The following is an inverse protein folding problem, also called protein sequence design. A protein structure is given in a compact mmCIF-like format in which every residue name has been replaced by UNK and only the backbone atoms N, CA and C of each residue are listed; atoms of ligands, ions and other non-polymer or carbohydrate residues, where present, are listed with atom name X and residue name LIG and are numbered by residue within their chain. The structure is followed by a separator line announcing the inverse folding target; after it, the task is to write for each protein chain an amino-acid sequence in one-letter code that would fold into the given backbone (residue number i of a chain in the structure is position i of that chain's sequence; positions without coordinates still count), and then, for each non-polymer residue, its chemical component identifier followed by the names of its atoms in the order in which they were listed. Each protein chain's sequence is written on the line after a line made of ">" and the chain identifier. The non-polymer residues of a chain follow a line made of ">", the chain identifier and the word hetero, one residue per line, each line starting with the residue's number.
data_IF_181351081429
#
_entry.id   IF_181351081429
#
_cell.length_a   1.000
_cell.length_b   1.000
_cell.length_c   1.000
_cell.angle_alpha   90.00
_cell.angle_beta   90.00
_cell.angle_gamma   90.00
#
_symmetry.space_group_name_H-M   'P 1'
#
loop_
_entity.id
_entity.type
_entity.pdbx_description
1 polymer ?
#
# COMPACT_ATOMS: atom_id res chain seq x y z
N UNK A 1 -7.25 -10.99 0.79
CA UNK A 1 -6.56 -9.37 1.62
C UNK A 1 -6.83 -9.56 2.89
N UNK A 2 -6.73 -8.47 3.53
CA UNK A 2 -7.25 -8.35 5.03
C UNK A 2 -7.84 -7.20 4.70
N UNK A 3 -8.82 -6.70 5.06
CA UNK A 3 -9.46 -5.25 4.50
C UNK A 3 -10.37 -5.01 5.55
N UNK A 4 -9.63 -4.01 6.63
CA UNK A 4 -10.06 -3.38 7.38
C UNK A 4 -10.58 -1.96 7.45
N UNK A 5 -12.28 -1.78 7.61
CA UNK A 5 -12.77 -0.77 7.28
C UNK A 5 -13.59 0.36 9.04
N UNK A 6 -12.33 1.29 9.28
CA UNK A 6 -12.82 1.75 10.72
C UNK A 6 -13.76 3.36 10.60
N UNK A 7 -14.47 2.91 11.17
CA UNK A 7 -15.16 4.27 11.43
C UNK A 7 -15.14 5.51 11.92
N UNK A 8 -14.93 6.60 11.72
CA UNK A 8 -14.23 8.07 12.44
C UNK A 8 -13.02 8.26 12.38
N UNK A 9 -12.35 7.23 11.65
CA UNK A 9 -10.46 7.53 11.34
C UNK A 9 -10.84 8.22 10.15
N UNK A 10 -9.94 9.13 10.26
CA UNK A 10 -9.13 9.62 9.03
C UNK A 10 -7.98 9.45 8.72
N UNK A 11 -6.67 9.70 7.41
CA UNK A 11 -6.09 8.81 6.82
C UNK A 11 -4.73 8.72 8.17
N UNK A 12 -4.84 9.97 8.76
CA UNK A 12 -3.32 9.77 10.12
C UNK A 12 -3.75 8.56 10.93
N UNK A 13 -5.11 8.17 11.22
CA UNK A 13 -5.31 7.09 11.81
C UNK A 13 -5.23 6.13 11.50
N UNK A 14 -5.67 5.54 10.21
CA UNK A 14 -5.77 4.81 8.96
C UNK A 14 -3.78 4.45 9.08
N UNK A 15 -3.00 4.96 8.87
CA UNK A 15 -1.58 4.88 8.81
C UNK A 15 -1.20 4.65 10.12
N UNK A 16 -1.41 5.66 11.09
CA UNK A 16 -1.06 4.63 12.51
C UNK A 16 -1.04 3.07 12.87
N UNK A 17 -2.76 2.82 12.19
CA UNK A 17 -3.06 1.60 12.72
C UNK A 17 -2.34 0.39 11.72
N UNK A 18 -2.59 1.23 10.25
CA UNK A 18 -1.76 0.57 9.28
C UNK A 18 0.04 -0.24 9.65
N UNK A 19 0.61 0.79 10.24
CA UNK A 19 1.47 0.60 10.36
C UNK A 19 2.27 -0.09 12.02
N UNK A 20 1.10 -0.24 12.98
CA UNK A 20 1.22 -1.22 14.08
C UNK A 20 0.72 -2.35 14.15
N UNK A 21 -0.36 -2.59 12.96
CA UNK A 21 -1.14 -3.72 11.83
C UNK A 21 0.06 -4.73 11.71
N UNK A 22 0.89 -4.27 10.96
CA UNK A 22 2.14 -4.50 9.91
C UNK A 22 3.18 -5.15 11.24
N UNK A 23 3.64 -4.59 12.94
CA UNK A 23 4.41 -4.79 12.95
C UNK A 23 3.91 -5.63 13.95
N UNK A 24 2.49 -5.75 14.39
CA UNK A 24 2.02 -6.97 15.45
C UNK A 24 1.93 -7.66 14.99
N UNK A 25 2.11 -7.92 13.03
CA UNK A 25 1.93 -9.67 12.52
C UNK A 25 3.79 -9.72 12.62
N UNK A 26 4.43 -9.13 12.29
CA UNK A 26 6.04 -9.07 12.27
C UNK A 26 6.34 -9.65 13.30
N UNK A 27 5.89 -9.25 14.31
CA UNK A 27 6.01 -9.43 16.20
C UNK A 27 5.71 -10.86 16.34
N UNK A 28 4.72 -11.31 15.66
CA UNK A 28 3.51 -12.67 15.54
C UNK A 28 4.43 -13.55 15.32
N UNK A 29 5.26 -12.95 14.04
CA UNK A 29 5.76 -14.60 13.19
C UNK A 29 7.02 -14.51 14.18
N UNK A 30 8.00 -13.96 14.69
CA UNK A 30 9.17 -13.32 15.49
C UNK A 30 9.11 -14.56 16.37
N UNK A 31 7.63 -14.33 17.37
CA UNK A 31 7.53 -15.00 18.53
C UNK A 31 7.12 -16.43 18.38
N UNK A 32 6.22 -16.48 17.73
CA UNK A 32 5.22 -17.62 17.70
C UNK A 32 5.54 -19.12 16.67
N UNK A 33 6.81 -18.21 14.92
CA UNK A 33 7.39 -19.35 14.05
C UNK A 33 8.60 -19.23 13.99
N UNK A 34 9.56 -19.33 15.11
CA UNK A 34 10.77 -19.05 15.11
C UNK A 34 11.56 -20.38 14.34
N UNK A 35 11.39 -21.29 14.50
CA UNK A 35 12.12 -22.55 13.81
C UNK A 35 12.00 -22.41 12.38
N UNK A 36 10.57 -22.05 12.06
CA UNK A 36 10.41 -21.46 10.52
C UNK A 36 11.54 -20.68 10.04
N UNK A 37 11.32 -19.71 10.76
CA UNK A 37 11.92 -18.27 10.49
C UNK A 37 13.67 -18.70 10.30
N UNK A 38 14.37 -19.26 11.07
CA UNK A 38 15.50 -19.80 11.37
C UNK A 38 15.66 -20.85 10.19
N UNK A 39 15.11 -21.29 9.91
CA UNK A 39 15.08 -22.27 8.44
C UNK A 39 15.14 -21.65 7.09
N UNK A 40 14.41 -20.60 6.86
CA UNK A 40 14.08 -19.97 5.80
C UNK A 40 15.04 -18.87 5.66
N UNK A 41 15.76 -18.14 7.28
CA UNK A 41 16.83 -17.41 7.19
C UNK A 41 18.46 -17.79 6.52
N UNK A 42 18.48 -19.45 7.21
CA UNK A 42 19.78 -20.53 7.14
C UNK A 42 19.34 -21.21 5.48
N UNK A 43 18.50 -20.56 4.88
CA UNK A 43 18.65 -21.65 3.56
C UNK A 43 18.27 -20.50 2.14
N UNK A 44 16.93 -19.44 2.54
CA UNK A 44 16.97 -18.82 1.52
C UNK A 44 17.28 -17.28 1.82
N UNK A 45 17.10 -16.72 2.73
CA UNK A 45 17.62 -15.24 3.14
C UNK A 45 18.03 -15.20 4.32
N UNK A 46 18.86 -15.06 4.26
CA UNK A 46 20.47 -14.66 5.29
C UNK A 46 20.78 -13.57 6.10
N UNK A 47 19.85 -12.43 6.02
CA UNK A 47 19.38 -11.37 6.36
C UNK A 47 18.11 -11.32 6.73
N UNK A 48 16.68 -12.34 6.77
CA UNK A 48 15.65 -12.66 7.25
C UNK A 48 14.99 -11.90 8.50
N UNK A 49 15.50 -12.52 9.36
CA UNK A 49 15.36 -12.41 10.60
C UNK A 49 15.93 -11.02 11.18
N UNK A 50 17.22 -9.92 10.76
CA UNK A 50 17.89 -8.81 11.29
C UNK A 50 16.86 -7.89 10.40
N UNK A 51 16.47 -7.77 9.39
CA UNK A 51 15.27 -7.82 8.19
C UNK A 51 13.89 -7.35 8.83
N UNK A 52 12.86 -8.19 9.73
CA UNK A 52 11.79 -8.17 10.07
C UNK A 52 12.28 -7.59 12.20
N UNK A 53 13.27 -7.84 12.44
CA UNK A 53 13.53 -6.78 13.51
C UNK A 53 13.80 -5.57 13.58
N UNK A 54 14.20 -5.41 12.29
CA UNK A 54 14.57 -3.83 11.97
C UNK A 54 13.32 -2.78 11.67
N UNK A 55 12.38 -3.85 11.28
CA UNK A 55 11.10 -2.78 10.85
C UNK A 55 10.30 -2.69 11.97
N UNK A 56 10.47 -3.53 13.48
CA UNK A 56 9.97 -3.19 14.83
C UNK A 56 10.39 -1.66 15.84
N UNK A 57 11.77 -1.75 15.36
CA UNK A 57 11.87 -0.82 16.41
C UNK A 57 12.24 0.53 15.26
N UNK A 58 11.69 0.76 14.43
CA UNK A 58 11.93 2.13 14.03
C UNK A 58 10.37 2.32 13.04
N UNK A 59 10.31 3.65 13.37
CA UNK A 59 9.41 4.58 12.55
C UNK A 59 8.92 4.72 11.54
N UNK A 60 7.49 4.29 10.47
CA UNK A 60 7.90 4.37 9.04
C UNK A 60 8.16 5.62 8.70
N UNK A 61 8.83 5.94 7.38
CA UNK A 61 8.61 6.91 6.87
C UNK A 61 7.31 7.50 6.20
N UNK A 62 6.80 8.56 6.33
CA UNK A 62 5.61 9.29 5.77
C UNK A 62 6.19 10.09 4.77
N UNK A 63 5.58 10.49 3.78
CA UNK A 63 6.00 11.02 2.47
C UNK A 63 4.89 11.30 1.72
N UNK A 64 4.45 12.48 0.98
CA UNK A 64 3.68 12.69 0.18
C UNK A 64 4.22 11.84 -1.45
N UNK A 65 3.05 11.52 -1.66
CA UNK A 65 3.39 11.46 -3.11
C UNK A 65 4.45 12.53 -4.47
N UNK A 66 3.83 13.92 -4.02
CA UNK A 66 4.52 15.20 -4.42
C UNK A 66 6.45 15.09 -4.03
N UNK A 67 6.66 15.13 -2.90
CA UNK A 67 7.86 15.15 -2.68
C UNK A 67 8.63 13.99 -3.15
N UNK A 68 8.19 12.17 -3.13
CA UNK A 68 8.39 11.83 -3.66
C UNK A 68 9.21 11.35 -5.19
N UNK A 69 7.68 11.82 -5.94
CA UNK A 69 8.13 12.55 -7.09
C UNK A 69 9.58 13.39 -7.15
N UNK A 70 9.90 14.19 -6.75
CA UNK A 70 10.67 15.50 -6.78
C UNK A 70 12.40 14.22 -5.95
N UNK A 71 12.12 13.55 -4.90
CA UNK A 71 13.54 12.42 -4.85
C UNK A 71 13.74 11.63 -6.08
N UNK A 72 12.90 11.15 -6.67
CA UNK A 72 12.80 10.28 -7.84
C UNK A 72 13.41 11.07 -9.14
N UNK A 73 12.68 12.72 -9.29
CA UNK A 73 13.30 12.98 -9.97
C UNK A 73 14.51 13.71 -9.93
N UNK A 74 14.96 13.75 -8.52
CA UNK A 74 16.46 14.32 -8.04
C UNK A 74 17.34 13.32 -8.23
N UNK A 75 17.20 11.91 -8.09
CA UNK A 75 18.01 10.88 -8.37
C UNK A 75 18.11 10.54 -10.14
N UNK A 76 17.13 10.56 -10.92
CA UNK A 76 17.28 10.32 -12.17
C UNK A 76 18.23 11.79 -12.68
N UNK A 77 18.43 12.94 -11.92
CA UNK A 77 19.77 14.02 -12.46
C UNK A 77 20.10 13.40 -11.92
N UNK A 78 20.79 13.03 -10.92
CA UNK A 78 22.25 12.50 -10.20
C UNK A 78 22.62 11.26 -11.22
N UNK A 79 21.69 10.60 -12.24
CA UNK A 79 22.65 9.30 -12.54
C UNK A 79 21.61 7.77 -12.88
N UNK A 80 20.55 8.37 -11.89
CA UNK A 80 20.23 6.86 -11.46
C UNK A 80 18.80 6.79 -12.62
N UNK A 81 18.78 5.61 -12.97
CA UNK A 81 18.24 4.87 -14.41
C UNK A 81 17.12 4.28 -14.13
N UNK A 82 15.93 4.65 -14.11
CA UNK A 82 14.47 3.50 -14.09
C UNK A 82 13.96 3.06 -15.59
N UNK A 83 13.94 1.70 -15.80
CA UNK A 83 12.72 1.66 -16.99
C UNK A 83 11.90 2.38 -17.35
N UNK A 84 10.74 3.16 -16.48
CA UNK A 84 9.76 3.79 -16.48
C UNK A 84 10.20 4.80 -16.25
N UNK A 85 9.79 6.12 -17.13
CA UNK A 85 9.82 7.37 -16.59
C UNK A 85 8.68 8.37 -15.35
N UNK A 86 9.79 8.77 -14.50
CA UNK A 86 8.77 9.43 -13.33
C UNK A 86 8.85 11.07 -13.58
N UNK A 87 7.39 11.77 -13.57
CA UNK A 87 6.99 12.52 -13.21
C UNK A 87 5.81 12.62 -12.68
N UNK A 88 5.42 13.46 -12.30
CA UNK A 88 3.72 13.89 -11.58
C UNK A 88 2.72 13.73 -11.86
N UNK A 89 1.95 12.73 -11.83
CA UNK A 89 0.62 12.01 -12.26
C UNK A 89 0.93 10.72 -12.94
N UNK A 90 2.29 10.05 -12.74
CA UNK A 90 2.40 8.49 -13.10
C UNK A 90 2.33 7.81 -12.22
N UNK A 91 1.51 6.79 -12.50
CA UNK A 91 1.98 5.66 -11.54
C UNK A 91 3.31 4.88 -10.99
N UNK A 92 3.60 5.12 -9.77
CA UNK A 92 4.59 4.46 -9.61
C UNK A 92 5.22 2.98 -9.86
N UNK A 93 6.28 2.64 -10.32
CA UNK A 93 6.51 1.05 -10.50
C UNK A 93 7.03 0.64 -9.54
N UNK A 94 7.34 -0.69 -9.39
CA UNK A 94 7.90 -1.42 -8.35
C UNK A 94 9.66 -1.03 -8.35
N UNK A 95 10.35 -0.73 -9.17
CA UNK A 95 11.22 0.13 -8.77
C UNK A 95 11.77 1.14 -8.40
N UNK A 96 10.51 2.01 -8.60
CA UNK A 96 10.25 3.65 -7.84
C UNK A 96 9.93 2.93 -6.60
N UNK A 97 9.06 2.54 -5.67
CA UNK A 97 8.36 1.91 -4.63
C UNK A 97 10.19 1.53 -3.91
N UNK A 98 10.80 0.56 -4.51
CA UNK A 98 12.17 0.09 -3.87
C UNK A 98 13.03 0.79 -3.59
N UNK A 99 13.30 1.90 -5.12
CA UNK A 99 13.87 2.93 -4.73
C UNK A 99 14.48 3.74 -3.66
N UNK A 100 12.63 4.39 -3.10
CA UNK A 100 12.18 5.38 -2.13
C UNK A 100 12.75 4.44 -0.90
N UNK A 101 12.41 2.88 -0.68
CA UNK A 101 12.19 2.15 0.22
C UNK A 101 14.02 1.61 0.74
N UNK A 102 14.49 1.34 -0.23
CA UNK A 102 15.40 0.64 -0.03
C UNK A 102 17.15 1.52 -0.34
N UNK A 103 17.23 2.31 -1.24
CA UNK A 103 18.26 3.53 -1.47
C UNK A 103 17.83 4.77 -0.95
N UNK A 104 17.16 5.61 -0.90
CA UNK A 104 16.61 6.58 -0.17
C UNK A 104 16.68 6.75 0.86
N UNK A 105 15.62 6.29 1.97
CA UNK A 105 15.07 6.23 2.99
C UNK A 105 15.54 4.88 3.77
N UNK A 106 16.32 3.62 3.44
CA UNK A 106 15.83 2.77 4.20
C UNK A 106 15.44 2.03 5.00
N UNK A 107 14.23 2.42 5.04
CA UNK A 107 13.47 2.07 5.92
C UNK A 107 11.76 1.70 5.71
N UNK A 108 10.77 1.39 5.83
CA UNK A 108 9.37 1.48 5.10
C UNK A 108 8.57 2.72 5.32
N UNK A 109 8.13 3.03 3.97
CA UNK A 109 7.47 4.07 3.65
C UNK A 109 6.22 4.07 3.89
N UNK A 110 5.34 5.47 4.37
CA UNK A 110 4.10 5.27 3.84
C UNK A 110 3.71 7.02 3.14
N UNK A 111 3.22 6.57 1.65
CA UNK A 111 3.00 7.48 0.73
C UNK A 111 1.72 8.05 0.90
N UNK A 112 1.85 9.31 0.62
CA UNK A 112 -0.13 9.90 0.55
C UNK A 112 0.02 10.98 -0.60
N UNK A 113 -1.30 11.18 -0.26
CA UNK A 113 -1.84 12.28 -1.15
C UNK A 113 -1.56 12.31 -2.71
N UNK A 114 -1.85 10.90 -3.38
CA UNK A 114 -1.52 11.21 -4.63
C UNK A 114 -2.24 11.63 -5.42
N UNK A 115 -2.09 12.17 -6.60
CA UNK A 115 -2.76 12.33 -7.80
C UNK A 115 -4.50 11.89 -8.13
N UNK A 116 -5.55 12.28 -8.03
CA UNK A 116 -6.71 11.81 -7.83
C UNK A 116 -7.13 10.87 -8.99
N UNK A 117 -6.49 11.36 -10.67
CA UNK A 117 -6.58 10.71 -11.76
C UNK A 117 -5.95 9.17 -11.81
N UNK A 118 -4.98 8.64 -10.65
CA UNK A 118 -4.27 7.90 -10.92
C UNK A 118 -4.96 6.25 -9.91
N UNK A 119 -6.05 6.99 -9.01
CA UNK A 119 -6.40 6.72 -7.64
C UNK A 119 -8.22 6.10 -7.14
N UNK A 120 -8.43 5.25 -6.74
CA UNK A 120 -9.94 5.04 -7.00
C UNK A 120 -10.71 6.31 -6.36
N UNK A 121 -12.19 6.12 -7.53
CA UNK A 121 -13.01 6.86 -7.52
C UNK A 121 -13.37 7.38 -5.79
N UNK A 122 -13.66 6.19 -4.78
CA UNK A 122 -14.01 6.54 -3.60
C UNK A 122 -13.35 7.24 -2.52
N UNK A 123 -12.16 7.67 -2.97
CA UNK A 123 -10.88 8.12 -2.21
C UNK A 123 -11.34 9.96 -1.90
N UNK A 124 -11.21 10.09 -0.66
CA UNK A 124 -11.57 11.47 -0.30
C UNK A 124 -10.62 12.41 -0.75
N UNK A 125 -11.27 13.21 -1.66
CA UNK A 125 -10.21 14.17 -2.25
C UNK A 125 -9.85 15.55 -1.17
N UNK A 126 -8.44 15.87 -1.50
CA UNK A 126 -7.72 17.29 -0.78
C UNK A 126 -8.52 18.32 -1.47
N UNK A 127 -8.36 19.41 -0.25
CA UNK A 127 -9.02 20.74 -0.85
C UNK A 127 -8.15 21.29 -1.95
N UNK A 128 -7.08 21.04 -2.42
CA UNK A 128 -6.68 21.62 -3.75
C UNK A 128 -7.04 21.26 -4.96
N UNK A 129 -8.31 20.33 -4.74
CA UNK A 129 -8.55 19.36 -5.71
C UNK A 129 -8.09 18.94 -6.81
N UNK A 130 -7.05 18.12 -6.42
CA UNK A 130 -5.81 17.54 -7.26
C UNK A 130 -5.48 16.37 -6.62
N UNK A 131 -5.73 16.14 -5.65
CA UNK A 131 -5.13 14.80 -4.98
C UNK A 131 -6.14 13.99 -3.67
N UNK A 132 -5.72 13.02 -3.50
CA UNK A 132 -6.69 12.49 -2.66
C UNK A 132 -5.85 11.33 -1.49
N UNK A 133 -6.66 11.36 -0.18
CA UNK A 133 -6.00 10.60 0.72
C UNK A 133 -6.51 9.33 0.93
N UNK A 134 -4.96 9.02 -0.07
CA UNK A 134 -4.89 7.51 -0.37
C UNK A 134 -3.80 7.50 0.53
N UNK A 135 -3.10 6.29 0.42
CA UNK A 135 -2.07 5.83 1.57
C UNK A 135 -1.83 4.77 0.66
N UNK A 136 -0.22 4.15 0.96
CA UNK A 136 0.14 3.17 0.02
C UNK A 136 1.71 2.80 1.13
N UNK A 137 1.64 1.53 2.11
CA UNK A 137 2.66 1.42 2.40
C UNK A 137 3.68 0.43 1.98
N UNK A 138 4.95 1.08 1.45
CA UNK A 138 5.94 0.50 0.69
C UNK A 138 6.74 -0.25 1.56
N UNK A 139 7.62 -1.88 1.04
CA UNK A 139 8.50 -2.25 2.32
C UNK A 139 9.74 -3.22 1.56
N UNK A 140 10.79 -3.25 1.93
CA UNK A 140 11.70 -3.27 1.38
C UNK A 140 11.95 -4.99 0.73
N UNK A 141 12.57 -5.07 -0.75
CA UNK A 141 11.95 -6.09 -1.31
C UNK A 141 10.68 -6.50 -1.77
N UNK A 142 9.60 -6.04 -1.20
CA UNK A 142 8.10 -6.15 -1.55
C UNK A 142 7.56 -4.74 -2.21
N UNK A 143 7.99 -3.98 -2.40
CA UNK A 143 6.96 -2.38 -2.61
C UNK A 143 5.91 -2.34 -2.28
N UNK A 144 4.69 -2.20 -1.98
CA UNK A 144 3.68 -1.86 -1.53
C UNK A 144 3.28 -3.41 -0.98
N UNK A 145 2.73 -3.21 0.26
CA UNK A 145 2.40 -4.31 0.96
C UNK A 145 0.28 -3.85 1.48
N UNK A 146 0.59 -2.62 1.69
CA UNK A 146 -0.95 -2.35 2.22
C UNK A 146 -1.18 -0.86 1.08
N UNK A 147 -2.74 -1.27 0.42
CA UNK A 147 -2.81 -0.21 0.05
C UNK A 147 -4.46 0.51 0.50
N UNK A 148 -4.39 1.78 0.73
CA UNK A 148 -5.74 2.22 1.87
C UNK A 148 -6.09 3.88 1.53
N UNK A 149 -7.17 4.23 1.88
CA UNK A 149 -7.56 5.56 2.06
C UNK A 149 -8.25 6.12 3.07
N UNK A 150 -8.64 7.14 3.29
CA UNK A 150 -9.67 7.84 3.96
C UNK A 150 -11.14 8.30 2.89
N UNK A 151 -12.34 8.00 3.13
CA UNK A 151 -13.34 7.12 2.19
C UNK A 151 -14.14 9.08 1.72
N UNK A 152 -14.51 9.04 0.60
CA UNK A 152 -15.28 10.15 0.58
C UNK A 152 -16.83 10.05 1.12
N UNK A 153 -16.63 10.60 1.59
CA UNK A 153 -18.41 10.24 2.75
C UNK A 153 -19.47 11.40 2.05
N UNK A 154 -19.30 12.47 1.17
CA UNK A 154 -19.97 12.92 1.04
C UNK A 154 -20.89 12.17 -0.05
N UNK A 155 -22.07 12.15 -0.29
CA UNK A 155 -22.68 11.77 -1.50
C UNK A 155 -22.68 12.89 -2.31
N UNK A 156 -22.55 13.67 -1.98
CA UNK A 156 -22.45 14.83 -3.64
C UNK A 156 -21.18 14.57 -4.38
N UNK A 157 -19.90 15.08 -3.36
CA UNK A 157 -18.71 14.93 -4.00
C UNK A 157 -18.60 13.19 -4.39
N UNK A 158 -19.20 12.30 -3.83
CA UNK A 158 -18.47 10.85 -4.76
C UNK A 158 -19.55 10.87 -6.08
N UNK A 159 -21.02 11.33 -5.75
CA UNK A 159 -21.66 11.45 -7.03
C UNK A 159 -20.78 12.36 -7.90
N UNK A 160 -20.37 13.76 -7.66
CA UNK A 160 -19.67 14.25 -8.71
C UNK A 160 -18.56 13.41 -9.48
N UNK A 161 -17.62 12.98 -8.75
CA UNK A 161 -16.48 11.91 -8.95
C UNK A 161 -16.77 11.03 -9.83
N UNK A 162 -17.81 10.46 -9.99
CA UNK A 162 -18.69 9.19 -10.55
C UNK A 162 -18.65 9.74 -11.72
N UNK A 163 -19.39 11.30 -11.89
CA UNK A 163 -20.38 11.61 -13.37
C UNK A 163 -18.53 12.03 -13.62
N UNK A 164 -17.63 12.62 -13.31
CA UNK A 164 -16.39 13.44 -13.72
C UNK A 164 -15.56 12.35 -14.46
N UNK A 165 -15.95 10.90 -13.76
CA UNK A 165 -15.18 9.88 -14.16
C UNK A 165 -16.03 8.97 -15.66
N UNK A 166 -16.97 9.44 -15.95
CA UNK A 166 -17.85 8.91 -16.76
C UNK A 166 -18.41 7.56 -16.71
N UNK A 167 -18.77 7.23 -15.75
CA UNK A 167 -19.04 5.68 -14.89
C UNK A 167 -20.41 5.84 -14.72
N UNK A 168 -20.98 4.16 -14.99
CA UNK A 168 -22.43 3.86 -14.79
C UNK A 168 -22.82 3.67 -13.69
N UNK A 169 -23.33 5.01 -13.35
CA UNK A 169 -24.02 4.67 -11.46
C UNK A 169 -25.12 3.04 -11.74
N UNK A 170 -25.30 2.58 -12.58
CA UNK A 170 -26.28 1.39 -12.61
C UNK A 170 -25.56 0.17 -11.49
N UNK A 171 -24.39 0.30 -11.37
CA UNK A 171 -24.10 -0.69 -11.04
C UNK A 171 -23.44 -0.35 -9.49
N UNK A 172 -23.05 1.16 -9.43
CA UNK A 172 -22.82 1.34 -8.21
C UNK A 172 -23.94 1.96 -7.20
N UNK A 173 -25.24 1.89 -7.47
CA UNK A 173 -26.30 2.37 -6.22
C UNK A 173 -26.09 2.04 -5.31
N UNK A 174 -25.59 0.33 -4.83
CA UNK A 174 -25.71 0.01 -3.43
C UNK A 174 -24.88 0.66 -2.76
N UNK A 175 -23.56 0.92 -3.42
CA UNK A 175 -22.17 1.79 -2.89
C UNK A 175 -22.74 3.04 -2.37
N UNK A 176 -23.53 3.66 -3.43
CA UNK A 176 -24.16 5.19 -2.89
C UNK A 176 -25.10 5.36 -1.93
N UNK A 177 -25.79 4.51 -1.71
CA UNK A 177 -26.99 4.38 -0.87
C UNK A 177 -26.18 3.89 0.59
N UNK A 178 -24.97 3.92 0.59
CA UNK A 178 -23.89 3.55 1.58
C UNK A 178 -23.96 5.03 1.99
N UNK A 179 -24.01 6.19 1.68
CA UNK A 179 -23.73 7.92 2.11
C UNK A 179 -25.37 7.80 1.91
N UNK A 180 -25.94 8.17 1.10
CA UNK A 180 -27.60 8.05 0.69
C UNK A 180 -28.33 8.05 2.06
N UNK A 181 -28.18 6.81 2.66
CA UNK A 181 -28.86 6.29 3.78
C UNK A 181 -28.36 6.44 5.30
N UNK A 182 -27.04 7.65 5.79
CA UNK A 182 -26.37 8.02 6.43
C UNK A 182 -24.30 7.14 6.47
N UNK A 183 -24.00 7.97 6.66
CA UNK A 183 -22.79 7.51 6.41
C UNK A 183 -22.24 8.67 7.98
N UNK A 184 -20.52 8.18 7.81
CA UNK A 184 -19.68 8.69 9.33
C UNK A 184 -18.52 8.65 8.28
N UNK A 185 -17.68 9.93 8.34
CA UNK A 185 -16.06 9.85 8.31
C UNK A 185 -15.63 8.47 8.16
N UNK A 186 -14.82 7.85 7.90
CA UNK A 186 -14.21 6.58 7.52
C UNK A 186 -12.74 6.22 6.66
N UNK A 187 -12.12 5.20 7.25
CA UNK A 187 -10.91 5.03 6.30
C UNK A 187 -10.87 3.42 6.38
N UNK A 188 -9.90 2.92 5.55
CA UNK A 188 -9.55 1.32 5.43
C UNK A 188 -8.20 1.08 4.35
N UNK A 189 -8.23 0.12 4.35
CA UNK A 189 -6.79 -0.45 3.80
C UNK A 189 -7.27 -1.94 3.55
N UNK A 190 -6.16 -2.26 2.39
CA UNK A 190 -6.34 -3.62 2.17
C UNK A 190 -4.71 -4.35 2.29
N UNK A 191 -4.63 -5.17 3.48
CA UNK A 191 -2.82 -5.87 3.26
C UNK A 191 -3.09 -7.42 2.48
N UNK A 192 -1.99 -7.11 1.21
CA UNK A 192 -1.85 -8.25 0.67
C UNK A 192 -1.25 -9.55 1.63
N UNK A 193 -1.97 -10.27 1.57
CA UNK A 193 -1.56 -11.63 2.60
C UNK A 193 -0.50 -11.97 1.83
N UNK A 194 -0.67 -12.82 0.48
CA UNK A 194 0.57 -12.98 -0.27
C UNK A 194 1.89 -12.38 0.24
N UNK A 195 1.75 -10.90 0.01
CA UNK A 195 3.35 -9.73 0.03
C UNK A 195 3.28 -9.90 1.67
N UNK A 196 2.32 -10.19 2.76
CA UNK A 196 3.14 -10.51 4.06
C UNK A 196 4.26 -11.32 4.12
N UNK A 197 3.39 -12.87 3.63
CA UNK A 197 3.84 -13.51 4.05
C UNK A 197 5.50 -13.90 2.78
N UNK A 198 4.98 -13.41 1.53
CA UNK A 198 6.90 -12.89 1.26
C UNK A 198 7.40 -12.24 2.13
N UNK A 199 7.43 -11.29 2.28
CA UNK A 199 8.56 -10.74 3.49
C UNK A 199 8.47 -11.17 4.32
N UNK A 200 7.77 -11.96 5.13
CA UNK A 200 7.94 -12.79 6.19
C UNK A 200 8.54 -14.11 6.04
N UNK A 201 8.91 -14.49 5.23
CA UNK A 201 9.45 -15.83 4.62
C UNK A 201 10.90 -15.70 3.81
N UNK A 202 11.06 -14.62 3.14
CA UNK A 202 12.35 -13.90 1.93
C UNK A 202 11.86 -14.97 1.02
N UNK A 203 10.45 -14.76 0.56
CA UNK A 203 10.53 -15.75 -0.74
C UNK A 203 10.44 -14.97 -1.67
N UNK A 204 10.80 -14.86 -2.83
CA UNK A 204 10.75 -13.73 -3.86
C UNK A 204 9.78 -13.92 -5.33
N UNK A 205 9.09 -15.44 -5.34
CA UNK A 205 8.26 -15.74 -6.36
C UNK A 205 7.05 -15.54 -4.83
N UNK A 206 5.70 -14.88 -5.31
CA UNK A 206 4.48 -14.97 -4.62
C UNK A 206 3.75 -16.17 -4.74
N UNK A 207 4.04 -16.79 -6.26
CA UNK A 207 3.76 -18.51 -6.36
C UNK A 207 3.73 -19.46 -5.10
N UNK A 208 5.05 -19.29 -4.44
CA UNK A 208 5.54 -19.85 -3.83
C UNK A 208 4.96 -19.81 -2.44
N UNK A 209 4.73 -19.15 -1.90
CA UNK A 209 3.65 -18.68 -0.50
C UNK A 209 1.76 -18.46 -0.68
N UNK A 210 1.74 -19.49 -2.22
CA UNK A 210 0.27 -19.99 -2.28
C UNK A 210 0.16 -21.21 -2.53
N UNK A 211 -0.83 -22.05 -1.90
CA UNK A 211 -1.24 -23.09 -1.81
C UNK A 211 -1.80 -23.92 -3.10
N UNK A 212 -1.99 -22.87 -3.26
CA UNK A 212 -2.29 -23.65 -5.44
C UNK A 212 -2.72 -22.18 -6.17
N UNK A 213 -1.42 -21.76 -6.75
CA UNK A 213 -1.37 -20.71 -7.53
C UNK A 213 -2.07 -20.66 -9.19
N UNK A 214 -2.23 -19.63 -8.89
CA UNK A 214 -2.91 -19.49 -10.58
C UNK A 214 -2.35 -18.64 -11.24
N UNK A 215 -2.08 -19.11 -12.62
CA UNK A 215 -1.26 -18.40 -13.90
C UNK A 215 -2.08 -17.94 -15.20
N UNK A 216 -1.92 -17.17 -16.05
CA UNK A 216 -2.61 -17.09 -17.29
C UNK A 216 -2.42 -18.41 -17.85
N UNK A 217 -3.56 -18.75 -18.10
CA UNK A 217 -3.58 -20.22 -19.09
C UNK A 217 -3.28 -21.36 -18.00
N UNK A 218 -3.50 -21.27 -16.65
CA UNK A 218 -3.15 -22.38 -15.93
C UNK A 218 -4.11 -21.92 -14.33
N UNK A 219 -5.06 -23.08 -14.47
CA UNK A 219 -6.02 -23.15 -12.91
C UNK A 219 -6.41 -24.20 -12.64
N UNK A 220 -5.48 -25.39 -12.67
CA UNK A 220 -5.68 -26.63 -12.76
C UNK A 220 -5.04 -27.00 -10.84
N UNK A 221 -5.31 -28.02 -10.52
CA UNK A 221 -4.91 -28.06 -9.40
C UNK A 221 -4.44 -29.32 -9.12
#
# INVERSE_FOLDING_TARGET
>A
MIEPEMAFYDINDNMVLAEEFVKYLVQYALDNCADDLKFLNDKYDDGLIERLKSVLGIEFQRVTYTEAVEILEEAVRNGQQFEYPVHWGTDFQSEHERYLVEKHFGKPVILTDFPKDIKAFYMKQNEDGKTVRGMDVLFPKIGEIIGGSEREASLEKLEQRIDELKMSRKNLEWYIDTRRYGTVPHSGFGLGFERLLLFVTGMTNIRDVIPFPRTPKNAEF
#
